data_IF_868054181088
#
_entry.id   IF_868054181088
#
_cell.length_a   1.000
_cell.length_b   1.000
_cell.length_c   1.000
_cell.angle_alpha   90.00
_cell.angle_beta   90.00
_cell.angle_gamma   90.00
#
_symmetry.space_group_name_H-M   'P 1'
#
loop_
_entity.id
_entity.type
_entity.pdbx_description
1 polymer ?
#
# COMPACT_ATOMS: atom_id res chain seq x y z
N UNK A 1 -20.93 21.39 -31.73
CA UNK A 1 -20.27 19.88 -31.68
C UNK A 1 -18.65 20.79 -31.66
N UNK A 2 -18.01 20.18 -30.52
CA UNK A 2 -17.90 19.37 -29.07
C UNK A 2 -17.57 20.57 -28.13
N UNK A 3 -18.33 20.21 -27.06
CA UNK A 3 -18.20 20.58 -26.08
C UNK A 3 -17.21 20.39 -24.72
N UNK A 4 -16.26 21.58 -24.63
CA UNK A 4 -14.59 21.04 -23.97
C UNK A 4 -15.38 20.74 -22.99
N UNK A 5 -14.91 19.26 -22.19
CA UNK A 5 -15.47 19.31 -21.01
C UNK A 5 -14.00 19.85 -19.64
N UNK A 6 -14.03 21.08 -19.31
CA UNK A 6 -13.48 21.65 -18.24
C UNK A 6 -13.06 20.84 -17.10
N UNK A 7 -11.89 20.36 -17.21
CA UNK A 7 -11.05 19.53 -16.07
C UNK A 7 -11.66 20.14 -14.63
N UNK A 8 -12.20 20.26 -13.80
CA UNK A 8 -12.68 20.59 -12.88
C UNK A 8 -13.49 19.60 -12.15
N UNK A 9 -13.49 18.37 -11.70
CA UNK A 9 -13.92 17.72 -10.53
C UNK A 9 -12.79 16.52 -10.35
N UNK A 10 -11.31 16.91 -9.94
CA UNK A 10 -10.73 16.43 -9.32
C UNK A 10 -10.91 16.54 -7.74
N UNK A 11 -11.49 17.66 -7.28
CA UNK A 11 -12.00 17.56 -6.17
C UNK A 11 -13.05 16.58 -5.60
N UNK A 12 -12.43 15.46 -5.21
CA UNK A 12 -12.51 14.23 -4.01
C UNK A 12 -11.87 15.29 -3.39
N UNK A 13 -12.64 16.23 -2.26
CA UNK A 13 -12.53 16.43 -0.83
C UNK A 13 -12.72 15.18 -0.24
N UNK A 14 -11.66 14.38 0.11
CA UNK A 14 -11.84 13.86 1.20
C UNK A 14 -12.42 14.63 2.40
N UNK A 15 -13.93 15.23 2.91
CA UNK A 15 -14.34 15.43 3.84
C UNK A 15 -13.69 14.88 5.22
N UNK A 16 -13.93 15.57 5.75
CA UNK A 16 -13.25 15.09 7.22
C UNK A 16 -13.97 14.20 8.26
N UNK A 17 -15.03 13.79 7.33
CA UNK A 17 -16.15 13.39 8.41
C UNK A 17 -16.43 11.72 7.54
N UNK A 18 -16.22 10.69 9.03
CA UNK A 18 -16.52 9.45 8.85
C UNK A 18 -15.82 8.45 7.51
N UNK A 19 -14.53 8.53 7.03
CA UNK A 19 -13.84 7.58 6.22
C UNK A 19 -14.14 6.39 6.96
N UNK A 20 -15.62 5.55 6.19
CA UNK A 20 -15.75 4.24 6.41
C UNK A 20 -14.51 3.25 5.96
N UNK A 21 -13.50 2.99 7.29
CA UNK A 21 -12.69 2.27 7.30
C UNK A 21 -13.68 0.38 7.22
N UNK A 22 -13.55 -0.01 6.36
CA UNK A 22 -14.28 -1.17 5.51
C UNK A 22 -13.11 -2.52 6.05
N UNK A 23 -12.05 -2.13 7.05
CA UNK A 23 -11.15 -3.67 7.17
C UNK A 23 -11.34 -4.61 6.34
N UNK A 24 -12.34 -5.19 6.77
CA UNK A 24 -12.92 -6.59 6.16
C UNK A 24 -12.81 -6.55 4.37
N UNK A 25 -13.82 -5.77 3.88
CA UNK A 25 -13.39 -5.81 2.86
C UNK A 25 -12.36 -5.27 2.16
N UNK A 26 -11.61 -4.61 2.69
CA UNK A 26 -10.39 -4.36 2.13
C UNK A 26 -9.34 -5.36 2.23
N UNK A 27 -9.43 -5.87 3.45
CA UNK A 27 -8.58 -7.70 3.36
C UNK A 27 -9.15 -8.54 2.60
N UNK A 28 -10.52 -8.71 2.38
CA UNK A 28 -11.13 -9.72 1.54
C UNK A 28 -10.42 -9.19 0.18
N UNK A 29 -10.29 -7.95 -0.26
CA UNK A 29 -9.46 -7.08 -1.78
C UNK A 29 -8.80 -7.63 -1.76
N UNK A 30 -7.76 -7.57 -0.69
CA UNK A 30 -6.12 -7.79 -0.50
C UNK A 30 -6.02 -9.79 -0.90
N UNK A 31 -7.01 -10.71 -1.22
CA UNK A 31 -6.53 -12.02 -1.73
C UNK A 31 -6.99 -12.19 -3.37
N UNK A 32 -6.76 -10.97 -3.75
CA UNK A 32 -7.75 -11.29 -5.53
C UNK A 32 -6.71 -10.65 -5.93
N UNK A 33 -6.68 -11.15 -6.97
CA UNK A 33 -5.55 -10.03 -8.16
C UNK A 33 -5.14 -8.49 -8.30
N UNK A 34 -6.25 -7.69 -8.42
CA UNK A 34 -5.79 -6.45 -7.66
C UNK A 34 -6.04 -6.13 -6.67
N UNK A 35 -5.57 -6.93 -5.49
CA UNK A 35 -5.72 -6.61 -4.41
C UNK A 35 -6.02 -5.40 -3.98
N UNK A 36 -5.78 -4.99 -2.58
CA UNK A 36 -6.84 -3.93 -1.89
C UNK A 36 -7.34 -2.65 -2.34
N UNK A 37 -7.51 -1.42 -2.02
CA UNK A 37 -7.79 -0.01 -2.91
C UNK A 37 -6.69 0.48 -2.70
N UNK A 38 -5.85 1.37 -3.05
CA UNK A 38 -5.19 2.27 -2.87
C UNK A 38 -5.05 2.82 -1.62
N UNK A 39 -4.42 2.92 -0.95
CA UNK A 39 -4.64 3.72 0.67
C UNK A 39 -3.46 4.33 1.29
N UNK A 40 -3.90 5.50 1.64
CA UNK A 40 -3.00 6.44 2.66
C UNK A 40 -2.12 5.45 3.37
N UNK A 41 -0.94 6.37 3.79
CA UNK A 41 0.12 5.01 4.82
C UNK A 41 -0.08 4.78 5.90
N UNK A 42 -1.25 5.68 6.28
CA UNK A 42 -2.20 5.21 8.23
C UNK A 42 -2.75 3.92 7.72
N UNK A 43 -3.47 4.43 6.31
CA UNK A 43 -4.79 2.89 6.08
C UNK A 43 -4.20 1.83 5.81
N UNK A 44 -2.90 1.82 5.36
CA UNK A 44 -1.84 0.88 4.85
C UNK A 44 -1.44 0.13 6.07
N UNK A 45 -1.33 0.72 6.42
CA UNK A 45 -0.55 0.02 8.26
C UNK A 45 -2.05 -0.47 9.13
N UNK A 46 -2.66 0.02 8.61
CA UNK A 46 -4.10 -0.55 9.50
C UNK A 46 -4.35 -2.05 9.01
N UNK A 47 -4.53 -1.80 7.57
CA UNK A 47 -4.67 -2.90 6.52
C UNK A 47 -3.88 -4.26 7.16
N UNK A 48 -2.41 -3.73 7.32
CA UNK A 48 -1.54 -4.61 7.21
C UNK A 48 -1.42 -5.49 8.64
N UNK A 49 -1.48 -4.74 10.08
CA UNK A 49 -2.32 -4.83 11.16
C UNK A 49 -3.12 -5.82 11.05
N UNK A 50 -3.93 -5.53 10.56
CA UNK A 50 -5.75 -6.42 10.44
C UNK A 50 -5.31 -7.91 9.82
N UNK A 51 -4.36 -7.78 9.00
CA UNK A 51 -3.74 -9.57 8.34
C UNK A 51 -2.76 -9.89 9.63
N UNK A 52 -2.05 -9.41 10.17
CA UNK A 52 -1.12 -10.14 10.97
C UNK A 52 -1.63 -10.16 12.40
N UNK A 53 -2.80 -9.95 12.71
CA UNK A 53 -3.23 -10.56 13.55
C UNK A 53 -4.34 -11.56 13.11
N UNK A 54 -4.40 -11.87 12.09
CA UNK A 54 -4.71 -12.88 11.33
C UNK A 54 -3.55 -13.96 11.07
N UNK A 55 -2.60 -14.16 11.63
CA UNK A 55 -1.54 -14.96 10.59
C UNK A 55 -1.06 -14.37 9.54
N UNK A 56 -1.39 -13.44 8.58
CA UNK A 56 -0.84 -13.00 7.21
C UNK A 56 -0.10 -11.79 7.11
N UNK A 57 0.85 -12.03 6.50
CA UNK A 57 1.52 -11.15 5.75
C UNK A 57 1.49 -10.15 4.31
N UNK A 58 1.90 -9.31 4.29
CA UNK A 58 2.29 -8.44 3.11
C UNK A 58 2.96 -9.29 1.98
N UNK A 59 2.21 -9.86 1.00
CA UNK A 59 2.87 -10.59 0.31
C UNK A 59 3.65 -9.92 -1.17
N UNK A 60 2.82 -8.77 -0.92
CA UNK A 60 2.76 -7.90 -2.26
C UNK A 60 2.68 -6.38 -1.62
N UNK A 61 3.39 -5.35 -2.10
CA UNK A 61 2.73 -3.70 -2.28
C UNK A 61 3.45 -3.25 -3.71
N UNK A 62 2.64 -2.51 -3.87
CA UNK A 62 2.73 -1.35 -4.83
C UNK A 62 2.86 0.32 -3.98
N UNK A 63 3.53 1.28 -4.72
CA UNK A 63 3.33 2.64 -4.15
C UNK A 63 2.96 2.93 -5.55
N UNK A 64 2.44 4.55 -4.93
CA UNK A 64 2.20 5.31 -6.20
C UNK A 64 1.83 6.88 -6.09
N UNK A 65 2.34 7.68 -6.00
CA UNK A 65 2.62 9.28 -5.75
C UNK A 65 1.92 9.94 -5.78
N UNK A 66 1.08 10.74 -5.26
CA UNK A 66 -0.30 11.36 -5.66
C UNK A 66 0.23 12.81 -6.77
N UNK A 67 1.37 13.09 -6.30
CA UNK A 67 1.92 14.20 -7.32
C UNK A 67 3.27 13.77 -7.83
N UNK A 68 3.46 13.56 -8.93
CA UNK A 68 5.30 13.21 -9.67
C UNK A 68 5.81 14.77 -9.04
N UNK A 69 6.69 14.74 -8.00
CA UNK A 69 7.89 15.68 -8.16
C UNK A 69 8.94 15.13 -8.77
N UNK A 70 9.58 15.21 -9.78
CA UNK A 70 10.60 14.42 -9.86
C UNK A 70 10.34 12.67 -10.26
N UNK A 71 11.01 12.52 -11.03
CA UNK A 71 11.22 11.06 -10.32
C UNK A 71 11.92 10.44 -9.60
N UNK A 72 11.67 9.90 -8.92
CA UNK A 72 12.81 9.57 -7.59
C UNK A 72 13.96 8.47 -8.10
N UNK A 73 15.01 8.87 -7.71
CA UNK A 73 16.29 8.29 -8.36
C UNK A 73 16.05 6.58 -7.90
N UNK A 74 15.27 6.22 -6.84
CA UNK A 74 15.04 5.18 -5.85
C UNK A 74 13.78 4.27 -6.19
N UNK A 75 13.47 3.30 -6.70
CA UNK A 75 12.73 2.52 -6.53
C UNK A 75 12.43 1.35 -5.38
N UNK A 76 13.54 2.09 -4.07
CA UNK A 76 13.32 1.35 -3.57
C UNK A 76 12.21 1.36 -2.06
N UNK A 77 11.25 2.29 -2.50
CA UNK A 77 9.80 2.01 -1.76
C UNK A 77 8.67 1.68 -2.78
N UNK A 78 9.11 1.61 -3.96
CA UNK A 78 7.72 1.32 -5.25
C UNK A 78 7.48 -0.11 -4.55
N UNK A 79 8.24 -0.87 -4.79
CA UNK A 79 7.06 -2.59 -4.53
C UNK A 79 7.94 -3.22 -3.30
N UNK A 80 7.48 -3.82 -2.79
CA UNK A 80 7.48 -5.07 -2.01
C UNK A 80 7.47 -6.52 -2.84
N UNK A 81 8.40 -7.16 -3.21
CA UNK A 81 8.43 -8.07 -3.64
C UNK A 81 9.75 -8.25 -4.87
N UNK A 82 10.35 -7.21 -4.94
CA UNK A 82 12.05 -7.22 -5.69
C UNK A 82 12.45 -6.37 -4.64
N UNK A 83 12.75 -7.04 -3.36
CA UNK A 83 14.07 -6.65 -2.04
C UNK A 83 14.98 -7.63 -2.26
N UNK A 84 15.66 -7.56 -1.50
CA UNK A 84 16.85 -8.55 -1.63
C UNK A 84 16.40 -9.67 -0.96
N UNK A 85 17.57 -10.69 -1.41
CA UNK A 85 16.88 -11.96 -0.69
C UNK A 85 16.64 -12.60 0.44
N UNK A 86 15.37 -12.73 0.91
CA UNK A 86 15.54 -12.91 2.39
C UNK A 86 14.70 -12.20 2.92
N UNK A 87 13.98 -11.25 2.06
CA UNK A 87 13.05 -10.42 2.52
C UNK A 87 11.83 -9.94 1.63
N UNK A 88 11.92 -10.97 0.59
CA UNK A 88 10.65 -11.00 -0.01
C UNK A 88 9.69 -12.06 0.53
N UNK A 89 8.22 -12.04 0.57
CA UNK A 89 7.82 -12.93 0.70
C UNK A 89 7.55 -14.47 0.80
N UNK A 90 8.27 -14.65 -0.97
CA UNK A 90 8.27 -15.81 -1.34
C UNK A 90 9.57 -16.74 -0.67
N UNK A 91 10.75 -15.78 -0.04
CA UNK A 91 11.75 -16.26 0.31
C UNK A 91 11.53 -16.56 2.13
N UNK A 92 10.78 -16.16 2.59
CA UNK A 92 10.92 -16.19 4.28
C UNK A 92 9.24 -16.91 4.51
N UNK A 93 7.84 -16.07 3.96
CA UNK A 93 6.70 -16.33 4.52
C UNK A 93 6.14 -16.30 5.72
N UNK A 94 6.88 -15.35 6.71
CA UNK A 94 6.37 -14.89 8.07
C UNK A 94 5.84 -13.94 8.00
N UNK A 95 5.15 -13.31 8.62
CA UNK A 95 4.08 -12.19 8.40
C UNK A 95 4.62 -11.17 9.48
N UNK A 96 5.51 -11.86 10.25
CA UNK A 96 6.04 -10.44 11.23
C UNK A 96 7.19 -9.77 10.50
N UNK A 97 8.01 -10.64 9.50
CA UNK A 97 9.05 -9.71 8.73
C UNK A 97 8.60 -9.23 8.25
N UNK A 98 7.64 -10.08 7.33
CA UNK A 98 6.71 -9.11 6.26
C UNK A 98 6.17 -7.80 6.63
N UNK A 99 5.83 -7.18 7.59
CA UNK A 99 5.25 -6.00 8.23
C UNK A 99 6.10 -5.29 8.90
N UNK A 100 7.51 -6.01 9.03
CA UNK A 100 8.48 -4.81 9.62
C UNK A 100 9.31 -3.98 8.42
N UNK A 101 9.18 -5.12 7.22
CA UNK A 101 9.96 -5.03 5.45
C UNK A 101 8.85 -3.64 5.73
N UNK A 102 7.69 -3.17 5.56
CA UNK A 102 6.50 -3.26 5.10
C UNK A 102 6.69 -1.84 5.23
N UNK A 103 6.80 -1.67 6.73
CA UNK A 103 7.15 -0.55 8.02
C UNK A 103 8.07 0.28 7.82
N UNK A 104 9.39 -0.33 6.80
CA UNK A 104 10.63 0.40 6.66
C UNK A 104 10.50 1.20 5.40
N UNK A 105 9.59 0.65 4.66
CA UNK A 105 9.05 1.16 3.66
C UNK A 105 8.62 2.69 3.54
N UNK A 106 7.18 2.67 4.60
CA UNK A 106 6.44 3.61 4.82
C UNK A 106 7.56 4.72 5.60
N UNK A 107 8.27 4.35 6.10
CA UNK A 107 9.28 4.94 6.86
C UNK A 107 10.08 5.74 5.79
N UNK A 108 10.82 5.08 5.13
CA UNK A 108 11.81 5.66 3.91
C UNK A 108 11.27 6.42 3.34
N UNK A 109 9.86 6.21 2.59
CA UNK A 109 8.78 7.32 1.94
C UNK A 109 8.82 8.95 2.57
N UNK A 110 8.44 8.40 3.63
CA UNK A 110 8.24 9.40 4.76
C UNK A 110 9.59 10.36 4.99
N UNK A 111 10.87 10.08 5.18
CA UNK A 111 11.95 10.25 5.41
C UNK A 111 12.98 11.60 3.80
N UNK A 112 12.08 10.55 2.93
CA UNK A 112 12.35 11.54 1.53
C UNK A 112 11.48 12.31 1.24
N UNK A 113 10.14 12.39 2.45
CA UNK A 113 9.50 13.30 1.97
C UNK A 113 8.32 13.66 0.96
N UNK A 114 8.45 12.33 0.61
CA UNK A 114 7.16 12.01 -1.00
C UNK A 114 6.04 11.32 -0.12
N UNK A 115 4.65 11.99 -0.35
CA UNK A 115 3.61 11.45 -0.26
C UNK A 115 3.23 10.50 -1.06
N UNK A 116 2.71 9.36 -0.83
CA UNK A 116 2.57 7.66 -1.97
C UNK A 116 1.16 7.47 -0.97
N UNK A 117 0.58 6.37 -2.35
CA UNK A 117 -0.77 5.73 -2.10
C UNK A 117 -0.15 4.21 -2.00
N UNK A 118 -0.78 3.38 -1.24
CA UNK A 118 -0.09 1.69 -1.50
C UNK A 118 -1.37 1.29 -1.36
N UNK A 119 -1.26 -0.04 -2.39
CA UNK A 119 -1.74 -0.78 -3.03
C UNK A 119 -1.29 -2.51 -2.16
N UNK A 120 -2.03 -3.17 -1.73
CA UNK A 120 -1.35 -4.04 -0.64
C UNK A 120 -2.26 -5.51 -1.40
N UNK A 121 -1.66 -6.48 -1.38
CA UNK A 121 -1.83 -7.84 -1.45
C UNK A 121 -1.44 -8.62 -0.05
N UNK A 122 -2.12 -9.18 0.37
CA UNK A 122 -2.06 -10.39 1.72
C UNK A 122 -1.71 -11.81 1.35
N UNK A 123 -0.55 -12.49 1.74
CA UNK A 123 -0.89 -13.69 1.77
C UNK A 123 -1.07 -14.67 3.48
N UNK A 124 -1.46 -15.89 3.80
CA UNK A 124 -1.24 -16.49 4.96
C UNK A 124 0.39 -16.94 4.98
N UNK A 125 0.58 -16.61 6.56
CA UNK A 125 2.08 -16.98 6.79
C UNK A 125 2.25 -18.86 6.50
N UNK A 126 3.57 -19.23 6.40
CA UNK A 126 4.12 -20.42 5.84
C UNK A 126 3.84 -20.70 7.59
N UNK A 127 3.60 -22.05 7.88
CA UNK A 127 4.38 -23.24 8.84
C UNK A 127 6.01 -23.27 8.74
#
# INVERSE_FOLDING_TARGET
>A
MPKRISPERFDLLVDDGDVVVDLPAWFAAAHTGDGAPWLPAAQADELARYGLKRGEGVALMEAAARMFREPPSDIGWEILGNDRDGYNWTDHRDPKLAYRVFLAKLKKARMDGVTLLYKLWLEPGGA
#
